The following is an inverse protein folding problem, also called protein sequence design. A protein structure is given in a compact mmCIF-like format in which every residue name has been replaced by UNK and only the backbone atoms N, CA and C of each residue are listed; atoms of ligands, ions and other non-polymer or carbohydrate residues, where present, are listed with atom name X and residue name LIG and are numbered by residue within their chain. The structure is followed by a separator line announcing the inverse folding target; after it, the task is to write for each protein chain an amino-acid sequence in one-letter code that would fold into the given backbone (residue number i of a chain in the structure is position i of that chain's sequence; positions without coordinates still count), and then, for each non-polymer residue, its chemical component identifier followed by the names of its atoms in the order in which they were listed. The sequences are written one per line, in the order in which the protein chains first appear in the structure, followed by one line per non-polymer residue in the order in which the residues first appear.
data_IF_356516304808
#
_entry.id   IF_356516304808
#
_cell.length_a   1.000
_cell.length_b   1.000
_cell.length_c   1.000
_cell.angle_alpha   90.00
_cell.angle_beta   90.00
_cell.angle_gamma   90.00
#
_symmetry.space_group_name_H-M   'P 1'
#
loop_
_entity.id
_entity.type
_entity.pdbx_description
1 polymer ?
#
# COMPACT_ATOMS: atom_id res chain seq x y z
N UNK A 1 -89.86 -10.89 41.51
CA UNK A 1 -89.78 -11.81 43.00
C UNK A 1 -87.85 -11.42 43.03
N UNK A 2 -87.60 -11.44 43.96
CA UNK A 2 -86.46 -12.20 44.71
C UNK A 2 -84.96 -11.72 44.03
N UNK A 3 -84.32 -10.41 44.20
CA UNK A 3 -83.85 -10.14 45.31
C UNK A 3 -82.44 -11.11 45.43
N UNK A 4 -80.89 -11.06 45.59
CA UNK A 4 -80.13 -11.22 46.48
C UNK A 4 -78.74 -11.38 45.83
N UNK A 5 -77.45 -11.25 45.55
CA UNK A 5 -76.54 -10.37 46.51
C UNK A 5 -75.21 -10.04 45.71
N UNK A 6 -74.32 -9.38 46.35
CA UNK A 6 -72.90 -9.28 45.76
C UNK A 6 -71.98 -10.61 46.69
N UNK A 7 -71.03 -11.03 46.63
CA UNK A 7 -69.81 -10.11 47.10
C UNK A 7 -68.47 -10.65 46.26
N UNK A 8 -67.69 -9.40 46.30
CA UNK A 8 -66.64 -8.98 45.30
C UNK A 8 -65.54 -9.78 45.86
N UNK A 9 -64.62 -10.03 45.05
CA UNK A 9 -63.12 -10.51 44.85
C UNK A 9 -62.61 -9.49 44.16
N UNK A 10 -61.18 -9.50 45.00
CA UNK A 10 -60.05 -8.77 45.41
C UNK A 10 -59.07 -8.78 43.67
N UNK A 11 -58.90 -7.67 42.86
CA UNK A 11 -57.99 -7.82 42.29
C UNK A 11 -56.78 -7.87 42.68
N UNK A 12 -55.78 -8.69 41.55
CA UNK A 12 -54.36 -9.21 41.75
C UNK A 12 -54.05 -8.16 40.76
N UNK A 13 -53.21 -7.14 40.79
CA UNK A 13 -52.60 -6.81 39.56
C UNK A 13 -51.03 -7.14 39.48
N UNK A 14 -51.12 -8.40 38.14
CA UNK A 14 -49.68 -8.73 38.12
C UNK A 14 -49.07 -7.58 37.16
N UNK A 15 -48.03 -7.04 37.73
CA UNK A 15 -47.14 -6.21 37.31
C UNK A 15 -46.00 -6.76 36.24
N UNK A 16 -46.67 -7.26 35.03
CA UNK A 16 -45.31 -7.43 33.80
C UNK A 16 -44.11 -6.38 33.62
N UNK A 17 -43.42 -6.84 34.54
CA UNK A 17 -41.87 -5.86 34.07
C UNK A 17 -41.53 -6.44 33.02
N UNK A 18 -41.65 -5.52 31.61
CA UNK A 18 -40.38 -5.64 30.36
C UNK A 18 -38.93 -5.03 30.88
N UNK A 19 -38.29 -6.00 30.68
CA UNK A 19 -36.83 -5.71 30.53
C UNK A 19 -36.71 -5.20 29.26
N UNK A 20 -36.61 -4.01 28.86
CA UNK A 20 -35.58 -3.12 27.90
C UNK A 20 -34.32 -3.74 27.91
N UNK A 21 -34.21 -4.58 27.36
CA UNK A 21 -32.65 -4.66 26.82
C UNK A 21 -32.17 -3.67 25.70
N UNK A 22 -31.52 -2.31 26.43
CA UNK A 22 -31.14 -1.40 25.50
C UNK A 22 -29.98 -1.95 24.95
N UNK A 23 -29.82 -2.29 23.81
CA UNK A 23 -28.59 -2.53 23.04
C UNK A 23 -28.15 -1.72 22.86
N UNK A 24 -26.73 -1.27 23.96
CA UNK A 24 -25.77 0.15 23.88
C UNK A 24 -24.88 0.06 22.36
N UNK A 25 -25.68 0.60 21.56
CA UNK A 25 -24.76 0.39 20.38
C UNK A 25 -23.44 1.45 20.54
N UNK A 26 -22.37 1.39 21.43
CA UNK A 26 -21.47 1.85 21.86
C UNK A 26 -20.43 2.74 20.20
N UNK A 27 -21.24 3.87 19.81
CA UNK A 27 -19.92 4.59 18.81
C UNK A 27 -19.16 4.60 19.97
N UNK A 28 -18.26 3.98 19.74
CA UNK A 28 -16.42 3.99 20.12
C UNK A 28 -16.10 5.53 19.53
N UNK A 29 -16.29 6.58 19.91
CA UNK A 29 -15.62 8.00 19.74
C UNK A 29 -14.08 7.58 19.59
N UNK A 30 -13.80 8.30 18.28
CA UNK A 30 -12.22 8.15 17.91
C UNK A 30 -11.51 8.84 18.44
N UNK A 31 -11.19 8.22 19.52
CA UNK A 31 -9.56 9.29 20.44
C UNK A 31 -8.90 9.30 20.06
N UNK A 32 -8.66 9.82 18.96
CA UNK A 32 -7.28 10.60 18.18
C UNK A 32 -6.32 10.59 19.43
N UNK A 33 -5.24 9.77 19.74
CA UNK A 33 -4.13 10.46 20.32
C UNK A 33 -3.22 11.28 19.80
N UNK A 34 -3.09 12.56 20.21
CA UNK A 34 -2.10 13.46 19.31
C UNK A 34 -0.79 13.68 20.13
N UNK A 35 -0.08 12.75 19.08
CA UNK A 35 1.63 12.52 19.30
C UNK A 35 2.30 13.24 18.07
N UNK A 36 1.33 13.64 17.21
CA UNK A 36 2.14 14.25 16.45
C UNK A 36 2.43 15.97 16.57
N UNK A 37 3.74 16.81 16.07
CA UNK A 37 3.43 18.41 15.87
C UNK A 37 2.72 18.46 15.39
N UNK A 38 2.12 19.84 15.38
CA UNK A 38 1.04 20.69 14.14
C UNK A 38 1.28 20.77 13.24
N UNK A 39 0.65 20.35 12.33
CA UNK A 39 0.42 21.01 11.01
C UNK A 39 1.54 22.66 10.95
N UNK A 40 2.23 23.03 10.06
CA UNK A 40 3.22 23.81 9.84
C UNK A 40 4.53 24.71 10.69
N UNK A 41 4.69 23.48 12.07
CA UNK A 41 5.68 23.04 12.95
C UNK A 41 6.78 23.04 12.03
N UNK A 42 7.98 23.36 12.37
CA UNK A 42 9.30 22.55 11.79
C UNK A 42 9.26 20.96 12.00
N UNK A 43 9.78 20.46 11.28
CA UNK A 43 10.03 19.00 11.02
C UNK A 43 11.65 19.05 11.71
N UNK A 44 12.19 18.59 12.99
CA UNK A 44 13.10 18.17 13.91
C UNK A 44 13.60 16.72 13.21
N UNK A 45 14.77 16.85 12.18
CA UNK A 45 15.57 15.81 11.26
C UNK A 45 17.02 15.72 12.39
N UNK A 46 16.84 14.41 12.57
CA UNK A 46 18.35 14.52 13.83
C UNK A 46 19.49 13.74 12.40
N UNK A 47 18.95 12.99 11.23
CA UNK A 47 19.79 12.37 10.37
C UNK A 47 18.71 12.27 9.16
N UNK A 48 20.26 12.82 8.00
CA UNK A 48 19.13 12.48 6.61
C UNK A 48 20.38 12.04 5.28
N UNK A 49 19.65 11.10 4.80
CA UNK A 49 20.58 11.04 3.52
C UNK A 49 19.95 9.76 2.02
N UNK A 50 20.96 9.69 1.16
CA UNK A 50 20.59 8.55 0.55
C UNK A 50 21.43 7.42 -0.06
N UNK A 51 21.39 6.33 -0.33
CA UNK A 51 22.40 5.05 -0.71
C UNK A 51 21.30 4.33 -2.16
N UNK A 52 22.06 3.57 -2.51
CA UNK A 52 21.56 2.39 -3.27
C UNK A 52 21.74 1.22 -2.54
N UNK A 53 20.60 0.42 -3.04
CA UNK A 53 20.91 -1.63 -2.48
C UNK A 53 20.68 -2.27 -3.39
N UNK A 54 21.47 -3.51 -3.33
CA UNK A 54 20.93 -4.10 -4.82
C UNK A 54 21.58 -4.20 -5.70
N UNK A 55 20.92 -4.44 -6.65
CA UNK A 55 21.23 -4.45 -7.87
C UNK A 55 22.51 -5.43 -8.61
N UNK A 56 22.63 -5.74 -9.43
CA UNK A 56 23.61 -6.52 -10.44
C UNK A 56 24.80 -5.51 -11.23
N UNK A 57 26.36 -6.05 -10.91
CA UNK A 57 27.53 -5.41 -11.49
C UNK A 57 27.45 -6.25 -12.95
N UNK A 58 27.69 -6.01 -14.06
CA UNK A 58 27.97 -6.32 -15.69
C UNK A 58 29.16 -6.03 -15.92
N UNK A 59 29.95 -6.85 -16.20
CA UNK A 59 31.23 -7.04 -16.56
C UNK A 59 31.61 -6.70 -18.00
N UNK A 60 31.82 -5.85 -19.11
CA UNK A 60 32.19 -6.25 -20.46
C UNK A 60 33.59 -7.07 -20.61
N UNK A 61 33.65 -7.87 -22.03
CA UNK A 61 34.95 -8.62 -21.97
C UNK A 61 35.88 -7.99 -22.63
N UNK A 62 36.96 -7.91 -22.03
CA UNK A 62 38.72 -7.22 -22.52
C UNK A 62 39.14 -6.66 -21.66
N UNK A 63 39.70 -5.19 -22.28
CA UNK A 63 40.61 -4.92 -21.13
C UNK A 63 40.46 -3.28 -21.13
N UNK A 64 40.08 -2.27 -20.58
CA UNK A 64 39.54 -1.02 -20.59
C UNK A 64 41.20 0.18 -20.93
N UNK A 65 41.05 0.46 -22.06
CA UNK A 65 41.99 1.54 -22.31
C UNK A 65 41.69 2.83 -22.06
N UNK A 66 42.48 3.45 -20.88
CA UNK A 66 42.27 5.02 -20.27
C UNK A 66 42.58 6.10 -21.58
N UNK A 67 43.49 5.11 -22.26
CA UNK A 67 43.21 7.05 -23.52
C UNK A 67 43.00 6.67 -24.34
N UNK A 68 42.35 5.57 -24.45
CA UNK A 68 41.26 5.51 -25.83
C UNK A 68 39.82 5.77 -25.73
N UNK A 69 39.92 5.49 -24.53
CA UNK A 69 38.41 5.35 -24.07
C UNK A 69 37.89 6.07 -23.20
N UNK A 70 38.98 6.59 -22.65
CA UNK A 70 38.56 8.17 -20.71
C UNK A 70 38.20 9.07 -21.30
N UNK A 71 37.28 9.28 -22.92
CA UNK A 71 36.69 10.50 -23.24
C UNK A 71 35.19 10.27 -23.46
N UNK A 72 34.22 10.99 -22.96
CA UNK A 72 32.87 10.87 -23.54
C UNK A 72 32.27 11.05 -24.95
N UNK A 73 31.66 10.01 -25.06
CA UNK A 73 31.02 9.32 -27.02
C UNK A 73 29.46 9.15 -26.26
N UNK A 74 29.07 9.56 -27.16
CA UNK A 74 27.29 9.53 -27.50
C UNK A 74 27.46 7.97 -27.66
N UNK A 75 28.02 6.95 -28.04
CA UNK A 75 28.43 5.88 -28.34
C UNK A 75 29.58 4.94 -27.83
N UNK A 76 29.64 4.57 -26.59
CA UNK A 76 31.21 4.34 -25.87
C UNK A 76 31.65 2.91 -25.95
N UNK A 77 32.37 2.37 -26.24
CA UNK A 77 33.31 0.90 -26.67
C UNK A 77 32.80 0.39 -25.13
N UNK A 78 31.83 -0.82 -24.84
CA UNK A 78 32.09 -0.83 -23.40
C UNK A 78 33.19 -1.89 -23.33
N UNK A 79 34.52 -2.31 -24.19
CA UNK A 79 35.40 -3.49 -23.93
C UNK A 79 36.22 -3.43 -22.57
N UNK A 80 35.63 -3.92 -21.62
CA UNK A 80 36.66 -4.13 -20.01
C UNK A 80 36.04 -2.81 -19.31
N UNK A 81 34.73 -2.80 -19.51
CA UNK A 81 33.96 -1.94 -18.74
C UNK A 81 32.30 -2.40 -17.91
N UNK A 82 32.18 -1.97 -16.56
CA UNK A 82 31.29 -2.64 -15.85
C UNK A 82 30.13 -1.22 -16.15
N UNK A 83 28.77 -2.19 -16.06
CA UNK A 83 27.63 -1.33 -15.72
C UNK A 83 27.04 -2.29 -14.50
N UNK A 84 26.88 -1.05 -13.60
CA UNK A 84 26.37 -1.32 -12.07
C UNK A 84 24.65 -0.75 -12.95
N UNK A 85 23.77 -1.75 -12.33
CA UNK A 85 22.27 -1.28 -12.48
C UNK A 85 20.97 -2.40 -11.54
N UNK A 86 20.27 -2.11 -12.06
CA UNK A 86 18.77 -2.72 -11.26
C UNK A 86 18.79 -2.62 -9.98
N UNK A 87 19.70 -1.87 -9.20
CA UNK A 87 19.81 -1.29 -7.56
C UNK A 87 18.62 -0.76 -7.62
N UNK A 88 17.94 -1.05 -5.95
CA UNK A 88 16.72 0.16 -5.78
C UNK A 88 17.86 1.66 -5.36
N UNK A 89 16.79 2.54 -5.53
CA UNK A 89 17.39 4.17 -4.59
C UNK A 89 16.45 3.83 -3.38
N UNK A 90 17.01 4.54 -2.26
CA UNK A 90 16.79 4.76 -0.93
C UNK A 90 16.61 6.29 -0.56
N UNK A 91 16.14 7.30 -0.05
CA UNK A 91 16.28 8.32 0.45
C UNK A 91 15.80 7.97 2.22
N UNK A 92 16.53 9.00 3.19
CA UNK A 92 15.94 8.24 4.00
C UNK A 92 15.97 9.53 5.28
N UNK A 93 14.69 9.39 6.42
CA UNK A 93 15.17 10.43 7.25
C UNK A 93 14.50 10.32 8.65
N UNK A 94 15.72 10.56 9.47
CA UNK A 94 15.55 10.19 10.88
C UNK A 94 15.05 11.31 11.61
N UNK A 95 13.70 11.04 12.63
CA UNK A 95 13.53 12.31 12.56
C UNK A 95 14.07 12.40 14.45
N UNK A 96 14.36 13.70 15.53
CA UNK A 96 15.36 13.05 16.89
C UNK A 96 13.60 12.64 17.67
N UNK A 97 14.43 11.97 18.76
CA UNK A 97 13.62 10.85 19.57
C UNK A 97 13.13 9.95 18.44
N UNK A 98 13.62 9.11 17.50
CA UNK A 98 12.84 8.44 17.21
C UNK A 98 12.27 7.03 17.63
N UNK A 99 10.64 6.74 17.20
CA UNK A 99 10.50 5.45 16.88
C UNK A 99 11.71 4.08 16.84
N UNK A 100 10.82 3.21 17.25
CA UNK A 100 12.31 1.98 17.31
C UNK A 100 12.22 1.41 16.28
N UNK A 101 10.43 1.19 15.15
CA UNK A 101 10.43 0.31 14.18
C UNK A 101 10.73 1.54 13.03
N UNK A 102 11.36 1.97 11.89
CA UNK A 102 11.30 2.55 10.45
C UNK A 102 10.27 1.91 10.03
N UNK A 103 9.42 2.62 8.81
CA UNK A 103 8.65 2.54 7.86
C UNK A 103 9.49 3.12 6.44
N UNK A 104 9.19 1.74 5.60
CA UNK A 104 9.67 1.53 4.73
C UNK A 104 8.63 1.69 3.93
N UNK A 105 8.59 2.51 2.95
CA UNK A 105 7.37 3.28 1.55
C UNK A 105 7.56 2.80 0.47
N UNK A 106 7.08 1.40 -0.12
CA UNK A 106 7.44 1.36 -1.49
C UNK A 106 5.86 1.29 -2.56
N UNK A 107 6.45 2.16 -3.32
CA UNK A 107 5.40 2.77 -4.38
C UNK A 107 4.64 1.86 -5.41
N UNK A 108 3.74 2.00 -5.95
CA UNK A 108 2.77 1.00 -7.19
C UNK A 108 3.36 1.23 -8.94
N UNK A 109 2.58 0.97 -9.58
CA UNK A 109 3.08 0.49 -10.99
C UNK A 109 2.95 2.21 -11.47
N UNK A 110 3.88 2.78 -11.95
CA UNK A 110 4.13 4.29 -13.07
C UNK A 110 4.22 5.19 -11.84
N UNK A 111 5.01 4.83 -10.58
CA UNK A 111 5.05 5.83 -9.09
C UNK A 111 6.78 5.77 -9.25
N UNK A 112 6.89 6.22 -7.98
CA UNK A 112 8.14 6.45 -7.52
C UNK A 112 7.82 6.88 -5.95
N UNK A 113 9.08 7.14 -5.20
CA UNK A 113 8.64 8.17 -3.81
C UNK A 113 8.34 9.41 -3.68
N UNK A 114 7.71 9.66 -4.63
CA UNK A 114 7.22 11.37 -4.83
C UNK A 114 6.06 10.49 -4.29
N UNK A 115 5.31 9.16 -4.73
CA UNK A 115 3.93 8.76 -3.86
C UNK A 115 3.75 9.09 -2.52
N UNK A 116 4.60 9.50 -1.76
CA UNK A 116 4.97 9.52 -0.52
C UNK A 116 5.03 10.51 0.43
N UNK A 117 6.11 11.63 -0.38
CA UNK A 117 6.23 12.84 -0.11
C UNK A 117 5.02 13.92 -0.42
N UNK A 118 5.15 15.29 -0.53
CA UNK A 118 4.04 16.13 -0.86
C UNK A 118 2.81 15.69 -2.08
N UNK A 119 1.59 15.58 -1.20
CA UNK A 119 0.53 15.54 -2.16
C UNK A 119 0.26 16.12 -4.06
N UNK A 120 0.04 16.16 -4.28
CA UNK A 120 -0.96 16.44 -5.89
C UNK A 120 -1.23 18.06 -5.57
N UNK A 121 -1.75 18.14 -5.00
CA UNK A 121 -2.54 19.28 -4.45
C UNK A 121 -1.52 19.96 -2.98
N UNK A 122 -0.43 20.05 -2.86
CA UNK A 122 0.71 20.76 -2.30
C UNK A 122 0.87 20.44 -0.56
N UNK A 123 -0.41 19.55 -0.52
CA UNK A 123 -0.32 18.78 1.32
C UNK A 123 0.62 17.91 1.57
N UNK A 124 0.78 17.95 2.90
CA UNK A 124 1.89 16.81 3.62
C UNK A 124 1.54 15.84 3.07
N UNK A 125 2.36 14.37 2.50
CA UNK A 125 2.14 12.96 2.58
C UNK A 125 2.99 12.62 3.23
N UNK A 126 2.42 10.93 3.57
CA UNK A 126 2.64 10.42 4.74
C UNK A 126 4.21 9.98 5.03
N UNK A 127 5.33 10.44 3.88
CA UNK A 127 6.93 11.08 4.74
C UNK A 127 6.85 11.64 5.68
N UNK A 128 6.16 13.31 5.65
CA UNK A 128 5.90 14.03 6.63
C UNK A 128 5.46 13.99 7.64
N UNK A 129 4.14 13.14 7.15
CA UNK A 129 3.12 12.78 8.36
C UNK A 129 3.42 11.57 9.53
N UNK A 130 4.27 11.23 8.78
CA UNK A 130 4.87 9.77 9.72
C UNK A 130 6.47 10.24 10.61
N UNK A 131 7.33 11.41 9.52
CA UNK A 131 8.02 11.90 10.50
C UNK A 131 7.86 12.67 12.00
N UNK A 132 6.37 13.26 11.59
CA UNK A 132 5.73 14.25 12.60
C UNK A 132 5.60 12.96 13.85
N UNK A 133 5.18 12.12 13.40
CA UNK A 133 4.63 11.28 14.21
C UNK A 133 5.98 10.17 14.94
N UNK A 134 6.95 10.92 14.40
CA UNK A 134 8.60 10.98 15.01
C UNK A 134 8.85 8.85 14.46
N UNK A 135 8.60 8.48 13.37
CA UNK A 135 8.60 7.40 13.03
C UNK A 135 9.98 7.97 11.47
N UNK A 136 11.18 7.00 11.98
CA UNK A 136 12.26 7.19 10.80
C UNK A 136 11.54 6.47 9.03
N UNK A 137 11.88 7.30 8.49
CA UNK A 137 11.20 7.06 7.38
C UNK A 137 12.45 6.79 6.34
N UNK A 138 12.07 5.83 5.02
CA UNK A 138 12.80 5.27 4.30
C UNK A 138 11.68 5.37 2.97
N UNK A 139 11.81 6.49 1.87
CA UNK A 139 11.35 5.66 0.82
C UNK A 139 11.96 5.53 -0.57
N UNK A 140 11.60 4.80 -1.13
CA UNK A 140 12.14 4.03 -2.39
C UNK A 140 11.76 4.36 -3.89
N UNK A 141 12.69 4.45 -4.31
CA UNK A 141 12.42 4.25 -5.81
C UNK A 141 12.98 2.87 -6.08
N UNK A 142 12.30 2.14 -6.66
CA UNK A 142 12.42 0.19 -7.09
C UNK A 142 13.32 0.16 -8.08
N UNK A 143 14.26 -0.56 -8.48
CA UNK A 143 15.24 -0.76 -9.75
C UNK A 143 14.33 -0.54 -11.04
N UNK A 144 14.86 0.08 -11.99
CA UNK A 144 15.04 0.28 -13.35
C UNK A 144 13.33 1.46 -12.70
N UNK A 145 13.32 2.26 -12.01
CA UNK A 145 12.25 3.03 -11.61
C UNK A 145 12.87 4.66 -11.34
N UNK A 146 12.63 5.72 -11.23
CA UNK A 146 12.80 6.94 -10.99
C UNK A 146 14.11 7.06 -10.56
N UNK A 147 14.59 7.42 -9.81
CA UNK A 147 16.09 7.75 -8.93
C UNK A 147 17.16 6.84 -9.27
N UNK A 148 16.27 5.10 -9.38
CA UNK A 148 16.91 3.87 -9.80
C UNK A 148 16.73 3.26 -11.11
N UNK A 149 17.08 4.64 -12.05
CA UNK A 149 16.59 4.28 -13.36
C UNK A 149 17.60 2.98 -14.57
N UNK A 150 18.94 3.33 -13.76
CA UNK A 150 19.61 2.49 -14.48
C UNK A 150 19.75 0.70 -14.67
N UNK A 151 19.09 0.39 -15.74
CA UNK A 151 18.69 -0.89 -16.20
C UNK A 151 20.32 -1.55 -16.70
N UNK A 152 20.18 -3.00 -16.32
CA UNK A 152 21.28 -3.78 -16.96
C UNK A 152 20.63 -4.18 -18.04
N UNK A 153 19.20 -4.26 -18.61
CA UNK A 153 18.41 -4.69 -19.45
C UNK A 153 18.45 -3.86 -20.48
N UNK A 154 17.79 -3.96 -21.72
CA UNK A 154 17.77 -2.71 -22.92
C UNK A 154 16.11 -2.85 -22.65
N UNK A 155 15.30 -1.85 -22.74
CA UNK A 155 13.90 -1.55 -23.32
C UNK A 155 14.34 -0.09 -23.62
N UNK A 156 12.84 0.05 -24.85
CA UNK A 156 12.35 1.23 -25.55
C UNK A 156 11.22 1.75 -24.94
N UNK A 157 10.89 2.81 -24.43
CA UNK A 157 10.17 3.71 -23.56
C UNK A 157 9.48 4.39 -24.40
N UNK A 158 8.27 4.23 -24.79
CA UNK A 158 7.23 5.04 -25.93
C UNK A 158 6.93 5.83 -25.05
N UNK A 159 6.46 7.07 -25.56
CA UNK A 159 5.63 8.12 -25.41
C UNK A 159 4.26 8.06 -25.52
N UNK A 160 3.63 7.04 -24.62
CA UNK A 160 2.20 6.58 -24.44
C UNK A 160 1.36 7.20 -23.88
N UNK A 161 0.25 8.26 -24.82
CA UNK A 161 -0.68 9.23 -23.93
C UNK A 161 -1.75 8.25 -23.03
N UNK A 162 -1.66 7.62 -22.16
CA UNK A 162 -2.59 6.41 -21.22
C UNK A 162 -3.62 7.61 -19.95
N UNK A 163 -3.27 8.65 -19.73
CA UNK A 163 -3.88 9.72 -18.26
C UNK A 163 -5.23 9.36 -18.40
N UNK A 164 -6.02 9.44 -19.16
CA UNK A 164 -7.53 8.97 -19.63
C UNK A 164 -7.69 8.03 -19.07
N UNK A 165 -7.13 7.03 -19.19
CA UNK A 165 -7.15 5.25 -18.73
C UNK A 165 -6.92 5.41 -17.22
N UNK A 166 -5.80 5.95 -16.87
CA UNK A 166 -5.09 5.80 -15.00
C UNK A 166 -6.71 6.47 -14.37
N UNK A 167 -6.62 7.31 -14.73
CA UNK A 167 -8.26 8.32 -14.33
C UNK A 167 -9.34 7.40 -13.99
N UNK A 168 -9.66 6.47 -14.99
CA UNK A 168 -10.67 5.53 -14.55
C UNK A 168 -10.28 4.50 -13.42
N UNK A 169 -8.85 3.65 -14.04
CA UNK A 169 -8.29 2.78 -13.40
C UNK A 169 -8.16 2.90 -12.17
N UNK A 170 -7.44 4.05 -11.17
CA UNK A 170 -6.80 4.69 -10.27
C UNK A 170 -8.48 5.71 -9.30
N UNK A 171 -9.79 4.98 -9.83
CA UNK A 171 -10.80 5.38 -9.40
C UNK A 171 -10.76 6.82 -8.99
N UNK A 172 -10.41 8.14 -10.41
CA UNK A 172 -10.78 8.94 -9.45
C UNK A 172 -12.24 9.49 -9.65
N UNK A 173 -12.25 9.03 -10.90
CA UNK A 173 -13.95 9.42 -11.87
C UNK A 173 -14.28 8.37 -12.58
N UNK A 174 -14.88 8.88 -13.81
CA UNK A 174 -15.18 8.45 -15.15
C UNK A 174 -14.99 9.64 -16.53
N UNK A 175 -13.56 9.62 -16.53
CA UNK A 175 -13.19 10.64 -17.40
C UNK A 175 -14.43 11.68 -18.71
N UNK A 176 -14.61 12.73 -17.94
CA UNK A 176 -13.70 13.81 -17.92
C UNK A 176 -14.15 14.05 -16.23
N UNK A 177 -15.07 13.58 -15.39
CA UNK A 177 -16.03 13.76 -14.62
C UNK A 177 -15.55 13.09 -13.39
N UNK A 178 -14.95 13.69 -11.86
CA UNK A 178 -14.46 13.23 -10.89
C UNK A 178 -15.93 12.73 -10.07
N UNK A 179 -15.55 11.28 -9.46
CA UNK A 179 -16.88 10.73 -8.70
C UNK A 179 -17.31 12.01 -7.83
N UNK A 180 -18.42 12.11 -7.31
CA UNK A 180 -19.13 13.13 -6.16
C UNK A 180 -18.68 13.13 -5.09
N UNK A 181 -18.15 12.35 -4.66
CA UNK A 181 -17.38 12.35 -3.05
C UNK A 181 -16.50 11.92 -3.07
N UNK A 182 -15.10 12.32 -4.56
CA UNK A 182 -13.95 11.57 -4.20
C UNK A 182 -12.81 12.04 -3.39
N UNK A 183 -12.67 11.70 -2.60
CA UNK A 183 -10.56 12.40 -1.77
C UNK A 183 -9.82 13.06 -2.57
N UNK A 184 -10.31 13.32 -3.94
CA UNK A 184 -9.54 13.94 -4.70
C UNK A 184 -9.34 15.55 -4.81
N UNK A 185 -8.20 16.36 -4.89
CA UNK A 185 -8.68 17.61 -5.59
C UNK A 185 -9.87 18.30 -6.89
N UNK A 186 -10.42 18.72 -6.15
CA UNK A 186 -11.05 19.31 -7.20
C UNK A 186 -10.14 20.27 -8.71
N UNK A 187 -9.40 20.58 -8.08
CA UNK A 187 -8.43 21.73 -8.86
C UNK A 187 -7.76 20.73 -10.16
N UNK A 188 -7.48 21.59 -11.22
CA UNK A 188 -7.17 21.25 -12.32
C UNK A 188 -5.49 20.84 -11.86
N UNK A 189 -5.15 21.93 -11.45
CA UNK A 189 -3.41 22.22 -11.28
C UNK A 189 -2.89 20.78 -10.54
N UNK A 190 -4.01 20.12 -9.71
CA UNK A 190 -4.05 18.89 -8.57
C UNK A 190 -3.69 18.07 -9.53
N UNK A 191 -4.69 17.77 -10.66
CA UNK A 191 -4.53 16.62 -11.40
C UNK A 191 -3.33 16.56 -11.90
N UNK A 192 -3.09 17.81 -12.91
CA UNK A 192 -1.55 18.29 -13.63
C UNK A 192 -0.52 17.45 -13.05
N UNK A 193 -0.63 17.96 -11.37
CA UNK A 193 0.62 17.28 -10.32
C UNK A 193 0.76 15.61 -10.27
N UNK A 194 -0.51 15.28 -10.18
CA UNK A 194 -0.69 13.90 -9.98
C UNK A 194 -0.45 13.26 -11.14
N UNK A 195 -0.62 13.60 -12.30
CA UNK A 195 -0.11 12.82 -13.52
C UNK A 195 1.18 13.00 -14.13
N UNK A 196 1.69 14.18 -13.51
CA UNK A 196 3.59 14.08 -13.68
C UNK A 196 4.45 13.64 -12.85
N UNK A 197 3.89 13.12 -11.95
CA UNK A 197 4.47 12.01 -10.86
C UNK A 197 4.46 10.80 -11.19
N UNK A 198 4.00 10.70 -12.68
CA UNK A 198 4.22 9.62 -13.32
C UNK A 198 5.65 9.30 -13.65
N UNK A 199 6.20 7.91 -13.41
CA UNK A 199 7.20 7.57 -14.07
C UNK A 199 7.54 6.29 -15.09
N UNK A 200 8.07 6.22 -15.83
CA UNK A 200 8.22 4.86 -17.11
C UNK A 200 9.13 3.80 -16.38
N UNK A 201 9.17 2.35 -16.62
CA UNK A 201 9.93 1.64 -16.66
C UNK A 201 11.40 1.94 -17.75
N UNK A 202 12.49 1.76 -17.04
CA UNK A 202 13.86 1.74 -18.06
C UNK A 202 14.54 0.62 -18.32
N UNK A 203 13.66 -0.95 -17.78
CA UNK A 203 14.11 -1.87 -18.10
C UNK A 203 12.28 -2.63 -17.92
N UNK A 204 12.88 -4.15 -17.91
CA UNK A 204 11.58 -5.42 -17.88
C UNK A 204 11.56 -4.79 -16.55
N UNK A 205 10.17 -4.87 -16.30
CA UNK A 205 9.54 -5.57 -14.75
C UNK A 205 10.37 -6.99 -14.36
N UNK A 206 11.02 -6.96 -13.46
CA UNK A 206 11.99 -8.08 -13.01
C UNK A 206 10.90 -7.80 -11.15
N UNK A 207 10.18 -9.01 -10.92
CA UNK A 207 9.81 -9.67 -9.93
C UNK A 207 11.36 -10.23 -8.95
N UNK A 208 11.70 -11.02 -9.43
CA UNK A 208 13.20 -11.36 -8.47
C UNK A 208 14.23 -9.87 -8.24
N UNK A 209 14.18 -9.48 -9.32
CA UNK A 209 15.26 -8.00 -8.66
C UNK A 209 14.86 -7.26 -8.36
N UNK A 210 13.27 -6.89 -7.80
CA UNK A 210 13.12 -6.11 -7.01
C UNK A 210 13.22 -6.32 -5.87
N UNK A 211 12.76 -7.66 -5.45
CA UNK A 211 12.48 -8.51 -4.25
C UNK A 211 13.80 -8.89 -3.70
N UNK A 212 14.57 -9.03 -4.39
CA UNK A 212 16.39 -9.00 -4.09
C UNK A 212 17.01 -7.19 -3.35
N UNK A 213 16.63 -6.69 -4.13
CA UNK A 213 17.01 -5.04 -4.20
C UNK A 213 15.91 -4.58 -2.63
N UNK A 214 15.32 -4.94 -2.01
CA UNK A 214 14.36 -4.51 -1.23
C UNK A 214 15.02 -5.47 0.30
N UNK A 215 15.19 -6.67 -0.02
CA UNK A 215 15.33 -7.71 0.98
C UNK A 215 16.87 -6.65 1.28
N UNK A 216 18.01 -6.90 0.81
CA UNK A 216 18.94 -6.11 0.68
C UNK A 216 18.82 -4.74 1.63
N UNK A 217 17.99 -4.33 1.19
CA UNK A 217 17.99 -2.89 2.19
C UNK A 217 17.19 -3.07 3.78
N UNK A 218 16.49 -3.92 4.09
CA UNK A 218 16.50 -4.70 5.34
C UNK A 218 17.20 -5.24 5.84
N UNK A 219 18.46 -6.23 4.83
CA UNK A 219 19.49 -6.19 5.35
C UNK A 219 20.75 -5.53 6.21
N UNK A 220 20.83 -4.22 5.60
CA UNK A 220 21.05 -2.87 6.00
C UNK A 220 20.49 -2.39 7.14
N UNK A 221 19.16 -2.10 7.08
CA UNK A 221 18.73 -1.11 8.18
C UNK A 221 18.02 -1.82 9.22
N UNK A 222 18.16 -3.10 9.47
CA UNK A 222 17.73 -3.89 9.94
C UNK A 222 16.02 -4.20 10.36
N UNK A 223 15.26 -4.61 11.55
CA UNK A 223 13.97 -4.85 11.54
C UNK A 223 13.36 -3.30 11.12
N UNK A 224 12.13 -3.28 10.39
CA UNK A 224 11.30 -2.30 10.12
C UNK A 224 9.98 -2.94 9.62
N UNK A 225 9.08 -1.61 9.60
CA UNK A 225 7.57 -2.14 8.74
C UNK A 225 7.63 -1.75 7.24
N UNK A 226 7.18 -2.54 6.67
CA UNK A 226 7.11 -2.53 5.29
C UNK A 226 5.39 -1.97 4.82
N UNK A 227 5.36 -0.59 3.93
CA UNK A 227 4.58 -0.13 3.60
C UNK A 227 4.43 -0.22 2.40
N UNK A 228 3.05 -0.69 1.67
CA UNK A 228 3.35 -1.07 0.02
C UNK A 228 2.28 -0.11 -0.59
N UNK A 229 1.96 -0.17 -1.79
CA UNK A 229 1.27 0.42 -2.56
C UNK A 229 1.28 -0.34 -4.18
N UNK A 230 0.00 -0.68 -4.35
CA UNK A 230 -0.70 -1.29 -5.61
C UNK A 230 0.04 -2.53 -6.13
N UNK A 231 1.32 -2.46 -7.21
CA UNK A 231 2.05 -3.43 -7.56
C UNK A 231 3.08 -4.26 -6.63
N UNK A 232 3.63 -2.99 -5.97
CA UNK A 232 5.02 -3.24 -4.80
C UNK A 232 3.75 -4.35 -3.45
N UNK A 233 2.05 -4.36 -3.50
CA UNK A 233 1.90 -5.29 -2.66
C UNK A 233 2.52 -6.79 -3.02
N UNK A 234 2.28 -7.31 -4.11
CA UNK A 234 2.92 -8.47 -4.56
C UNK A 234 4.32 -8.38 -4.29
N UNK A 235 4.81 -7.42 -4.58
CA UNK A 235 6.61 -7.33 -4.28
C UNK A 235 6.75 -7.59 -2.69
N UNK A 236 6.11 -6.67 -2.01
CA UNK A 236 5.87 -6.91 -0.22
C UNK A 236 6.05 -8.48 0.17
N UNK A 237 4.49 -9.16 -0.44
CA UNK A 237 4.60 -10.56 -0.11
C UNK A 237 5.66 -11.27 0.21
N UNK A 238 5.89 -11.64 -1.13
CA UNK A 238 7.41 -11.97 -1.70
C UNK A 238 8.53 -11.74 -0.93
N UNK A 239 8.98 -10.43 -0.39
CA UNK A 239 10.23 -10.12 0.28
C UNK A 239 10.03 -10.77 1.57
N UNK A 240 8.84 -10.64 2.11
CA UNK A 240 8.75 -11.16 3.44
C UNK A 240 8.84 -12.43 3.66
N UNK A 241 8.36 -13.32 2.56
CA UNK A 241 8.64 -14.94 2.96
C UNK A 241 10.34 -14.48 2.73
N UNK A 242 11.17 -13.95 2.17
CA UNK A 242 12.23 -14.08 1.60
C UNK A 242 12.95 -13.11 3.16
N UNK A 243 12.21 -12.19 3.51
CA UNK A 243 13.53 -11.45 4.97
C UNK A 243 12.64 -11.57 6.25
N UNK A 244 13.14 -12.35 7.03
CA UNK A 244 12.52 -11.80 8.62
C UNK A 244 12.66 -10.69 9.16
N UNK A 245 13.32 -9.82 8.62
CA UNK A 245 13.66 -8.57 9.35
C UNK A 245 12.04 -7.80 9.16
N UNK A 246 11.65 -7.81 8.52
CA UNK A 246 10.37 -7.31 8.09
C UNK A 246 9.14 -7.93 9.28
N UNK A 247 9.11 -7.03 9.75
CA UNK A 247 8.33 -7.23 10.97
C UNK A 247 6.37 -6.84 11.32
N UNK A 248 6.36 -6.17 9.60
CA UNK A 248 4.51 -5.99 9.93
C UNK A 248 4.59 -5.60 8.19
N UNK A 249 3.74 -5.91 7.41
CA UNK A 249 3.14 -5.37 6.37
C UNK A 249 1.64 -4.76 5.99
N UNK A 250 1.79 -3.04 6.17
CA UNK A 250 0.82 -2.15 6.04
C UNK A 250 0.42 -1.79 4.38
N UNK A 251 -0.45 -2.82 3.13
CA UNK A 251 -0.81 -2.43 1.83
C UNK A 251 -1.82 -1.99 1.87
N UNK A 252 -1.30 -0.85 0.71
CA UNK A 252 -2.68 0.16 0.00
C UNK A 252 -3.11 -0.31 -1.19
N UNK A 253 -4.33 -0.38 -1.79
CA UNK A 253 -4.73 -1.05 -2.34
C UNK A 253 -4.04 -1.91 -3.25
N UNK A 254 -3.52 -3.04 -3.11
CA UNK A 254 -2.86 -3.85 -3.58
C UNK A 254 -3.12 -4.63 -4.98
N UNK A 255 -2.90 -4.99 -5.93
CA UNK A 255 -2.97 -5.89 -7.03
C UNK A 255 -3.37 -7.23 -7.40
N UNK A 256 -4.08 -7.42 -7.71
CA UNK A 256 -4.47 -9.43 -7.83
C UNK A 256 -3.42 -10.24 -7.63
N UNK A 257 -1.94 -10.14 -7.66
CA UNK A 257 -0.64 -10.93 -7.29
C UNK A 257 -1.01 -11.58 -6.37
N UNK A 258 -1.50 -11.94 -5.50
CA UNK A 258 -1.67 -12.18 -4.42
C UNK A 258 -0.94 -13.85 -4.17
N UNK A 259 -0.04 -14.50 -3.38
CA UNK A 259 0.65 -15.52 -3.42
C UNK A 259 -0.22 -17.03 -2.85
N UNK A 260 -0.64 -17.97 -3.01
CA UNK A 260 -1.32 -19.01 -2.56
C UNK A 260 -0.39 -20.08 -2.44
N UNK A 261 -0.57 -20.97 -1.09
CA UNK A 261 -0.08 -22.43 -1.41
C UNK A 261 -0.61 -23.68 -2.50
N UNK A 262 0.87 -23.85 -2.63
CA UNK A 262 -0.07 -24.99 -4.08
C UNK A 262 -1.09 -25.97 -3.47
N UNK A 263 -2.29 -26.35 -4.65
CA UNK A 263 -3.76 -26.71 -4.38
C UNK A 263 -4.45 -25.81 -3.58
N UNK A 264 -4.35 -24.56 -3.50
CA UNK A 264 -5.29 -23.39 -2.77
C UNK A 264 -5.51 -22.63 -3.24
N UNK A 265 -4.89 -22.06 -4.53
CA UNK A 265 -5.21 -21.12 -5.33
C UNK A 265 -6.83 -21.26 -5.88
N UNK A 266 -7.59 -19.95 -5.54
CA UNK A 266 -9.11 -20.30 -5.72
C UNK A 266 -8.49 -20.06 -7.38
N UNK A 267 -9.88 -20.15 -8.33
CA UNK A 267 -10.55 -19.68 -9.43
C UNK A 267 -10.95 -18.77 -9.52
N UNK A 268 -11.26 -17.14 -9.98
CA UNK A 268 -11.99 -16.45 -9.82
C UNK A 268 -12.51 -15.82 -11.03
N UNK A 269 -13.56 -15.77 -11.88
CA UNK A 269 -14.51 -15.04 -12.56
C UNK A 269 -13.87 -13.71 -12.73
N UNK A 270 -13.78 -13.27 -14.00
CA UNK A 270 -12.92 -12.27 -13.86
C UNK A 270 -13.46 -11.86 -15.58
N UNK A 271 -14.71 -11.36 -15.83
CA UNK A 271 -15.64 -11.19 -16.95
C UNK A 271 -15.50 -12.72 -17.77
N UNK A 272 -15.32 -12.46 -19.08
CA UNK A 272 -15.14 -13.95 -19.66
C UNK A 272 -14.07 -15.00 -19.25
N UNK A 273 -13.41 -14.37 -18.79
CA UNK A 273 -11.47 -15.72 -18.31
C UNK A 273 -11.87 -15.90 -16.83
N UNK A 274 -11.06 -16.22 -16.48
CA UNK A 274 -10.84 -16.89 -15.17
C UNK A 274 -9.59 -16.11 -14.73
N UNK A 275 -9.85 -15.95 -12.96
CA UNK A 275 -7.98 -15.33 -13.13
C UNK A 275 -7.69 -16.00 -11.84
N UNK A 276 -6.74 -17.25 -12.29
CA UNK A 276 -6.07 -18.01 -10.85
C UNK A 276 -4.18 -17.50 -10.63
N UNK A 277 -4.32 -17.03 -9.11
CA UNK A 277 -3.20 -16.10 -8.63
C UNK A 277 -2.09 -17.16 -8.65
N UNK A 278 -1.20 -16.87 -8.58
CA UNK A 278 0.35 -17.68 -8.55
C UNK A 278 0.33 -18.37 -7.13
N UNK A 279 0.61 -20.04 -7.20
CA UNK A 279 1.01 -20.23 -6.16
C UNK A 279 2.36 -20.45 -5.77
N UNK A 280 2.58 -20.74 -4.38
CA UNK A 280 3.98 -20.78 -3.53
C UNK A 280 3.96 -22.58 -2.83
N UNK A 281 5.24 -23.00 -2.60
CA UNK A 281 5.34 -24.02 -1.66
C UNK A 281 4.66 -23.13 -0.16
N UNK A 282 3.86 -24.28 0.57
CA UNK A 282 3.49 -24.35 1.61
C UNK A 282 4.48 -23.61 2.71
N UNK A 283 5.72 -24.10 2.77
CA UNK A 283 6.66 -23.76 3.41
C UNK A 283 7.14 -22.32 3.76
N UNK A 284 7.13 -21.58 2.76
CA UNK A 284 7.05 -20.43 1.95
C UNK A 284 6.31 -19.63 2.53
N UNK A 285 5.20 -19.76 1.98
CA UNK A 285 3.88 -19.33 2.74
C UNK A 285 3.27 -19.00 3.66
N UNK A 286 3.66 -19.77 4.85
CA UNK A 286 3.99 -20.23 6.29
C UNK A 286 4.94 -18.86 6.82
N UNK A 287 5.70 -18.30 6.13
CA UNK A 287 6.70 -17.21 6.37
C UNK A 287 5.53 -15.99 6.47
N UNK A 288 4.33 -15.86 6.12
CA UNK A 288 3.33 -14.69 6.03
C UNK A 288 2.75 -14.86 7.28
N UNK A 289 2.31 -15.57 7.63
CA UNK A 289 1.62 -16.24 8.67
C UNK A 289 2.30 -15.94 10.81
N UNK A 290 3.61 -15.83 10.16
CA UNK A 290 4.65 -15.04 11.19
C UNK A 290 4.45 -13.61 11.61
N UNK A 291 4.10 -12.73 11.01
CA UNK A 291 3.88 -11.22 10.96
C UNK A 291 2.43 -10.69 11.00
N UNK A 292 2.24 -9.72 11.61
CA UNK A 292 0.70 -8.99 10.85
C UNK A 292 1.16 -8.34 9.90
N UNK A 293 -0.30 -8.65 9.42
CA UNK A 293 -0.54 -7.89 7.80
C UNK A 293 -2.13 -7.19 7.80
N UNK A 294 -1.94 -5.98 7.03
CA UNK A 294 -3.18 -4.79 7.18
C UNK A 294 -3.19 -4.84 5.92
N UNK A 295 -4.42 -4.34 5.36
CA UNK A 295 -4.88 -4.81 4.14
C UNK A 295 -5.96 -3.58 4.22
N UNK A 296 -5.68 -2.34 2.70
CA UNK A 296 -6.43 -1.92 3.06
C UNK A 296 -7.17 -1.12 1.27
N UNK A 297 -8.58 -0.99 1.16
CA UNK A 297 -9.08 -0.50 0.22
C UNK A 297 -9.92 0.67 0.03
N UNK A 298 -10.21 1.50 -1.02
CA UNK A 298 -10.53 3.02 -1.24
C UNK A 298 -11.93 2.40 -1.49
N UNK A 299 -12.62 3.54 -1.95
CA UNK A 299 -14.25 3.77 -2.49
C UNK A 299 -14.36 3.36 -3.61
N UNK A 300 -15.22 3.86 -4.34
CA UNK A 300 -16.04 3.09 -5.66
C UNK A 300 -15.07 1.69 -6.25
N UNK A 301 -15.36 0.67 -5.54
CA UNK A 301 -15.08 -1.10 -5.91
C UNK A 301 -16.32 -1.38 -5.72
N UNK A 302 -17.28 -1.68 -7.01
CA UNK A 302 -18.37 -2.35 -6.73
C UNK A 302 -17.99 -3.54 -6.34
N UNK A 303 -19.46 -4.08 -5.15
CA UNK A 303 -19.60 -5.78 -4.94
C UNK A 303 -19.85 -6.73 -6.47
N UNK A 304 -20.77 -6.37 -7.06
CA UNK A 304 -21.32 -7.10 -7.86
C UNK A 304 -20.41 -6.42 -9.25
N UNK A 305 -20.70 -7.89 -10.33
CA UNK A 305 -19.88 -7.71 -11.34
C UNK A 305 -20.56 -6.53 -12.45
N UNK A 306 -19.76 -6.07 -13.01
CA UNK A 306 -19.85 -4.45 -13.92
C UNK A 306 -19.33 -4.56 -15.34
N UNK A 307 -19.90 -4.08 -16.39
CA UNK A 307 -19.55 -3.59 -17.27
C UNK A 307 -18.31 -2.71 -17.35
N UNK A 308 -18.02 -2.04 -16.47
CA UNK A 308 -16.43 -1.23 -16.68
C UNK A 308 -15.20 -2.00 -16.27
N UNK A 309 -14.41 -1.76 -16.88
CA UNK A 309 -13.50 -2.72 -17.06
C UNK A 309 -12.65 -2.35 -15.57
N UNK A 310 -12.22 -1.41 -15.29
CA UNK A 310 -11.51 -0.46 -14.71
C UNK A 310 -12.24 -1.30 -12.94
N UNK A 311 -13.21 -0.98 -13.34
CA UNK A 311 -14.04 -1.54 -11.38
C UNK A 311 -14.51 -2.40 -11.60
N UNK A 312 -14.43 -3.31 -12.27
CA UNK A 312 -14.83 -4.77 -12.03
C UNK A 312 -12.71 -5.77 -12.07
N UNK A 313 -12.09 -5.03 -12.48
CA UNK A 313 -10.81 -5.07 -12.02
C UNK A 313 -10.66 -5.26 -10.03
N UNK A 314 -10.77 -3.94 -9.91
CA UNK A 314 -11.00 -3.61 -8.45
C UNK A 314 -11.89 -4.38 -7.79
N UNK A 315 -12.37 -4.66 -7.93
CA UNK A 315 -13.87 -5.71 -7.73
C UNK A 315 -13.41 -7.30 -7.83
N UNK A 316 -12.52 -7.74 -8.27
CA UNK A 316 -11.62 -8.93 -8.56
C UNK A 316 -10.87 -9.06 -7.41
N UNK A 317 -9.97 -8.10 -7.42
CA UNK A 317 -8.92 -8.06 -6.69
C UNK A 317 -9.25 -7.26 -5.34
N UNK A 318 -10.12 -7.02 -4.63
CA UNK A 318 -10.96 -7.16 -3.23
C UNK A 318 -11.39 -8.06 -3.14
N UNK A 319 -12.37 -8.95 -3.82
CA UNK A 319 -12.72 -10.50 -3.74
C UNK A 319 -11.28 -11.54 -3.22
N UNK A 320 -9.99 -11.23 -4.71
CA UNK A 320 -9.06 -12.18 -4.04
C UNK A 320 -8.67 -11.68 -2.43
N UNK A 321 -8.37 -10.29 -2.36
CA UNK A 321 -7.65 -9.88 -0.92
C UNK A 321 -8.55 -10.73 0.18
N UNK A 322 -9.54 -10.71 0.31
CA UNK A 322 -11.01 -11.74 0.96
C UNK A 322 -9.97 -13.11 1.49
N UNK A 323 -10.17 -13.67 -0.23
CA UNK A 323 -9.63 -14.92 0.30
C UNK A 323 -8.32 -15.53 0.16
N UNK A 324 -7.46 -14.63 -0.03
CA UNK A 324 -6.41 -14.95 0.49
C UNK A 324 -6.19 -14.61 2.05
N UNK A 325 -6.60 -13.12 2.75
CA UNK A 325 -6.85 -12.88 4.09
C UNK A 325 -7.23 -14.63 4.58
N UNK A 326 -8.33 -14.98 4.01
CA UNK A 326 -9.01 -16.41 4.58
C UNK A 326 -7.64 -17.44 4.62
N UNK A 327 -7.13 -17.66 3.86
CA UNK A 327 -6.13 -17.89 3.22
C UNK A 327 -4.94 -18.78 4.45
N UNK A 328 -4.37 -16.98 4.60
CA UNK A 328 -3.40 -16.69 5.56
C UNK A 328 -3.83 -17.20 6.83
N UNK A 329 -4.81 -16.94 7.35
CA UNK A 329 -5.75 -17.01 8.87
C UNK A 329 -6.34 -18.33 9.03
N UNK A 330 -5.79 -19.05 7.82
CA UNK A 330 -6.84 -20.34 8.44
C UNK A 330 -5.45 -21.62 8.45
N UNK A 331 -4.26 -20.95 8.14
CA UNK A 331 -2.63 -21.39 8.55
C UNK A 331 -1.84 -20.52 9.75
N UNK A 332 -2.90 -19.92 10.18
CA UNK A 332 -2.61 -19.80 11.73
C UNK A 332 -1.21 -18.27 11.75
N UNK A 333 -1.76 -17.29 10.71
CA UNK A 333 -1.61 -15.77 10.67
C UNK A 333 -2.50 -14.82 10.97
N UNK A 334 -2.29 -13.90 10.73
CA UNK A 334 -2.42 -12.63 11.23
C UNK A 334 -3.15 -11.35 10.32
N UNK A 335 -3.94 -11.61 9.78
CA UNK A 335 -4.41 -10.62 8.47
C UNK A 335 -5.48 -9.95 8.24
N UNK A 336 -5.66 -8.50 8.32
CA UNK A 336 -6.57 -7.79 8.42
C UNK A 336 -6.92 -7.35 7.11
N UNK A 337 -8.17 -7.27 6.49
CA UNK A 337 -8.72 -6.82 5.33
C UNK A 337 -9.52 -5.38 5.53
N UNK A 338 -9.51 -4.24 5.88
CA UNK A 338 -10.26 -3.26 5.74
C UNK A 338 -10.87 -2.29 4.27
N UNK A 339 -11.87 -2.47 3.98
CA UNK A 339 -12.83 -1.59 3.10
C UNK A 339 -12.96 -0.56 3.74
N UNK A 340 -12.66 0.67 3.57
CA UNK A 340 -12.97 1.87 3.94
C UNK A 340 -14.13 2.79 4.40
N UNK A 341 -15.06 2.37 2.98
CA UNK A 341 -16.47 2.97 3.25
C UNK A 341 -17.12 2.05 4.33
N UNK A 342 -17.51 0.95 4.59
CA UNK A 342 -18.18 0.14 5.72
C UNK A 342 -17.64 0.94 7.08
N UNK A 343 -16.23 1.42 7.46
CA UNK A 343 -16.09 2.41 8.44
C UNK A 343 -16.28 3.62 8.57
N UNK A 344 -16.67 3.82 7.93
CA UNK A 344 -17.79 5.14 7.25
C UNK A 344 -16.45 6.29 6.55
N UNK A 345 -15.51 5.49 6.37
CA UNK A 345 -14.59 6.48 5.13
C UNK A 345 -14.84 6.48 3.79
N UNK A 346 -15.01 7.47 3.02
CA UNK A 346 -15.63 7.35 1.73
C UNK A 346 -14.79 8.20 1.32
N UNK A 347 -15.07 7.82 -0.02
CA UNK A 347 -14.20 8.53 -1.67
C UNK A 347 -12.98 8.52 -1.67
N UNK A 348 -12.07 7.49 -1.04
CA UNK A 348 -10.87 7.42 -1.46
C UNK A 348 -10.65 6.56 -2.53
N UNK A 349 -9.62 7.77 -3.34
CA UNK A 349 -9.29 6.94 -4.81
C UNK A 349 -8.34 5.65 -4.33
N UNK A 350 -7.73 5.00 -5.70
CA UNK A 350 -6.07 4.16 -5.75
C UNK A 350 -5.39 4.50 -4.99
N UNK A 351 -5.44 6.24 -4.66
CA UNK A 351 -4.14 6.52 -3.18
C UNK A 351 -4.51 7.02 -2.19
N UNK A 352 -4.94 6.40 -1.42
CA UNK A 352 -5.78 7.13 -0.06
C UNK A 352 -4.32 7.38 0.66
N UNK A 353 -2.98 7.62 0.61
CA UNK A 353 -2.21 8.55 1.22
C UNK A 353 -1.81 9.83 0.82
N UNK A 354 -2.21 9.61 -0.53
CA UNK A 354 -2.67 11.04 -1.40
C UNK A 354 -3.70 11.85 -1.10
N UNK A 355 -4.91 11.05 -1.00
CA UNK A 355 -6.35 12.20 -0.67
C UNK A 355 -6.71 12.93 0.21
N UNK A 356 -7.43 13.60 0.21
CA UNK A 356 -7.68 14.76 0.83
C UNK A 356 -7.88 14.10 2.18
N UNK A 357 -8.03 13.57 2.63
CA UNK A 357 -8.06 12.93 3.90
C UNK A 357 -7.03 11.68 4.21
N UNK A 358 -6.08 12.35 3.94
CA UNK A 358 -4.63 11.17 4.07
C UNK A 358 -4.47 11.32 5.29
N UNK A 359 -4.58 12.13 6.46
CA UNK A 359 -4.06 12.11 7.79
C UNK A 359 -4.73 11.08 8.19
N UNK A 360 -6.05 10.98 8.13
CA UNK A 360 -7.18 9.97 8.38
C UNK A 360 -6.90 8.41 8.25
N UNK A 361 -6.27 8.34 7.19
CA UNK A 361 -5.78 6.86 6.59
C UNK A 361 -4.28 7.03 7.27
N UNK A 362 -3.92 7.42 7.86
CA UNK A 362 -2.24 7.69 8.51
C UNK A 362 -2.47 7.73 9.50
N UNK A 363 -3.92 8.14 10.47
CA UNK A 363 -4.30 7.61 11.96
C UNK A 363 -4.34 5.87 11.76
N UNK A 364 -5.17 5.65 10.62
CA UNK A 364 -5.71 4.09 10.90
C UNK A 364 -4.00 2.89 11.03
N UNK A 365 -3.38 3.69 9.83
CA UNK A 365 -1.87 3.11 10.15
C UNK A 365 -1.19 2.91 11.65
N UNK A 366 -1.23 3.81 12.15
CA UNK A 366 -0.96 4.51 13.52
C UNK A 366 -1.56 3.16 14.20
N UNK A 367 -2.73 3.27 14.06
CA UNK A 367 -3.72 2.59 15.34
C UNK A 367 -3.56 0.99 15.02
N UNK A 368 -3.11 0.40 13.83
CA UNK A 368 -2.21 -0.79 13.48
C UNK A 368 -1.25 -0.91 14.18
N UNK A 369 -0.39 -0.09 14.10
CA UNK A 369 1.10 -0.20 14.41
C UNK A 369 0.59 -0.17 16.26
N UNK A 370 0.30 0.61 16.69
CA UNK A 370 -0.06 0.68 18.04
C UNK A 370 -0.98 -0.71 18.81
N UNK A 371 -1.81 -1.22 18.35
CA UNK A 371 -2.32 -2.83 18.98
C UNK A 371 -1.67 -3.51 18.13
N UNK A 372 -0.61 -3.44 17.42
CA UNK A 372 0.33 -4.69 17.06
C UNK A 372 1.69 -4.63 17.78
N UNK A 373 1.80 -3.61 18.75
CA UNK A 373 3.01 -3.13 19.80
C UNK A 373 4.23 -3.08 18.87
N UNK A 374 4.36 -2.26 17.53
CA UNK A 374 5.17 -1.92 17.10
C UNK A 374 5.64 -0.16 16.39
N UNK A 375 5.09 0.31 17.57
CA UNK A 375 5.16 1.85 17.61
C UNK A 375 6.15 2.43 18.33
#
# INVERSE_FOLDING_TARGET
MHRRSRPARRSLSGLLIMALIAADHGCAAYSASPSGAAPGAPLVIQAQGSFAVGGTAVDSPGTFDPIRQGAYTPAPDPTGQTLHGDHAYVFYQIPVNPRPLPLVFWHGHGQSAKTWETTPDGREGFQNIFLRRRFPVYVIDQPRRGRAGRSTQPVTIPATPDEQMWFGVFRLGVWPNLYPNVQFSHDTAALHQFFRQSVPNTGPYDVAANVAAISALFDKIGPAVLVTHSQSGTLGWRTAIRNPRIRAIVSYEPGGDFVFPEGEAPAVPFGSRTFTPPTIPLSDFMQLTKIPIIVYYGDNIPEQPTTNPAQEQWRVFRALAGQWRDAVNRHGGDVTLVALPPIGIRGNTHFPMSDLNNVTIADLLSEFLHKKGLD
#
